data_IF_755827792326
#
_entry.id   IF_755827792326
#
_cell.length_a   1.000
_cell.length_b   1.000
_cell.length_c   1.000
_cell.angle_alpha   90.00
_cell.angle_beta   90.00
_cell.angle_gamma   90.00
#
_symmetry.space_group_name_H-M   'P 1'
#
loop_
_entity.id
_entity.type
_entity.pdbx_description
1 polymer ?
#
# COMPACT_ATOMS: atom_id res chain seq x y z
N UNK A 1 -23.23 -8.13 -11.85
CA UNK A 1 -24.64 -8.60 -11.99
C UNK A 1 -25.41 -6.96 -12.05
N UNK A 2 -26.42 -7.41 -12.76
CA UNK A 2 -27.17 -5.83 -12.54
C UNK A 2 -28.15 -6.01 -11.97
N UNK A 3 -28.96 -4.86 -10.86
CA UNK A 3 -29.94 -5.98 -10.36
C UNK A 3 -31.26 -5.47 -11.45
N UNK A 4 -32.72 -6.65 -11.39
CA UNK A 4 -33.49 -6.74 -12.07
C UNK A 4 -34.55 -5.34 -11.75
N UNK A 5 -34.46 -4.27 -10.76
CA UNK A 5 -34.97 -3.28 -10.64
C UNK A 5 -33.99 -2.00 -10.33
N UNK A 6 -34.77 -0.81 -10.48
CA UNK A 6 -33.95 -0.13 -10.50
C UNK A 6 -33.79 0.84 -9.15
N UNK A 7 -32.43 0.43 -8.29
CA UNK A 7 -31.88 0.64 -7.08
C UNK A 7 -31.02 1.88 -6.93
N UNK A 8 -30.86 2.32 -6.10
CA UNK A 8 -29.80 3.55 -5.64
C UNK A 8 -28.67 3.21 -5.62
N UNK A 9 -27.42 3.87 -5.92
CA UNK A 9 -26.31 3.53 -6.01
C UNK A 9 -25.71 3.74 -4.45
N UNK A 10 -26.26 4.02 -3.69
CA UNK A 10 -26.24 3.40 -1.95
C UNK A 10 -26.48 2.36 -1.57
N UNK A 11 -27.75 1.46 -2.42
CA UNK A 11 -28.30 0.52 -2.08
C UNK A 11 -27.29 -0.57 -2.50
N UNK A 12 -26.83 -0.87 -3.90
CA UNK A 12 -25.50 -1.42 -4.78
C UNK A 12 -24.34 -1.00 -3.07
N UNK A 13 -24.34 -0.11 -3.17
CA UNK A 13 -23.01 0.38 -1.99
C UNK A 13 -23.41 -1.17 -1.11
N UNK A 14 -24.51 -1.04 0.20
CA UNK A 14 -24.58 -1.96 0.97
C UNK A 14 -24.83 -3.26 0.75
N UNK A 15 -25.00 -3.94 -0.83
CA UNK A 15 -24.98 -5.01 -1.44
C UNK A 15 -23.80 -5.26 -1.29
N UNK A 16 -23.34 -5.11 -2.20
CA UNK A 16 -21.36 -4.83 -2.23
C UNK A 16 -20.68 -5.28 -1.06
N UNK A 17 -21.08 -4.55 0.08
CA UNK A 17 -20.32 -4.77 1.31
C UNK A 17 -20.93 -6.14 1.96
N UNK A 18 -22.12 -6.18 1.62
CA UNK A 18 -23.33 -7.51 2.45
C UNK A 18 -21.92 -9.05 1.46
N UNK A 19 -21.95 -9.02 0.13
CA UNK A 19 -21.15 -9.48 -0.78
C UNK A 19 -19.82 -10.24 0.21
N UNK A 20 -18.84 -9.22 0.22
CA UNK A 20 -17.64 -9.05 0.38
C UNK A 20 -17.30 -9.95 2.05
N UNK A 21 -18.66 -9.99 2.87
CA UNK A 21 -18.58 -10.61 3.42
C UNK A 21 -18.44 -12.09 3.87
N UNK A 22 -19.01 -12.71 2.56
CA UNK A 22 -19.49 -14.13 2.02
C UNK A 22 -17.63 -14.42 1.61
N UNK A 23 -16.52 -13.51 1.33
CA UNK A 23 -15.41 -13.82 0.49
C UNK A 23 -15.04 -15.31 1.41
N UNK A 24 -14.43 -15.28 2.29
CA UNK A 24 -14.36 -16.26 3.02
C UNK A 24 -14.60 -17.70 3.11
N UNK A 25 -16.09 -17.79 2.50
CA UNK A 25 -16.46 -19.45 2.09
C UNK A 25 -16.10 -19.65 0.42
N UNK A 26 -14.92 -19.00 -0.10
CA UNK A 26 -14.31 -19.43 -1.09
C UNK A 26 -12.46 -19.68 -1.15
N UNK A 27 -11.85 -20.59 -1.95
CA UNK A 27 -10.39 -20.75 -1.87
C UNK A 27 -9.93 -20.67 -3.01
N UNK A 28 -8.82 -20.78 -3.07
CA UNK A 28 -8.21 -21.40 -4.51
C UNK A 28 -8.82 -22.84 -4.90
N UNK A 29 -8.67 -23.74 -3.84
CA UNK A 29 -9.88 -24.91 -3.52
C UNK A 29 -11.01 -25.42 -4.09
N UNK A 30 -11.85 -23.93 -3.70
CA UNK A 30 -13.03 -23.88 -3.96
C UNK A 30 -13.61 -22.48 -4.34
N UNK A 31 -13.13 -22.19 -5.66
CA UNK A 31 -13.41 -20.72 -6.96
C UNK A 31 -14.83 -20.08 -7.14
N UNK A 32 -15.45 -19.72 -6.43
CA UNK A 32 -16.50 -18.97 -7.31
C UNK A 32 -16.64 -19.11 -8.61
N UNK A 33 -18.17 -19.74 -8.88
CA UNK A 33 -18.60 -19.78 -10.33
C UNK A 33 -19.85 -19.25 -10.54
N UNK A 34 -20.39 -19.42 -11.85
CA UNK A 34 -21.75 -19.01 -12.55
C UNK A 34 -23.06 -19.73 -11.26
N UNK A 35 -22.62 -21.18 -11.00
CA UNK A 35 -23.49 -22.15 -10.57
C UNK A 35 -23.79 -21.50 -8.87
N UNK A 36 -22.66 -21.60 -8.33
CA UNK A 36 -22.07 -21.22 -6.69
C UNK A 36 -22.70 -20.17 -6.54
N UNK A 37 -22.65 -18.95 -7.48
CA UNK A 37 -22.86 -17.46 -7.72
C UNK A 37 -24.57 -17.49 -7.57
N UNK A 38 -25.17 -18.35 -8.71
CA UNK A 38 -26.60 -18.19 -8.75
C UNK A 38 -27.55 -19.10 -7.20
N UNK A 39 -26.87 -19.66 -6.54
CA UNK A 39 -27.43 -20.09 -5.30
C UNK A 39 -27.28 -19.70 -3.98
N UNK A 40 -26.15 -18.20 -4.30
CA UNK A 40 -25.63 -17.55 -3.01
C UNK A 40 -27.08 -16.58 -2.33
N UNK A 41 -27.28 -16.71 -0.60
CA UNK A 41 -27.76 -16.19 -0.32
C UNK A 41 -27.35 -15.30 0.32
N UNK A 42 -27.70 -13.86 -0.04
CA UNK A 42 -26.74 -12.62 0.78
C UNK A 42 -27.95 -12.03 2.26
N UNK A 43 -28.02 -12.21 3.15
CA UNK A 43 -28.63 -11.33 4.42
C UNK A 43 -28.82 -9.83 4.04
N UNK A 44 -29.89 -9.73 3.37
CA UNK A 44 -30.39 -8.05 3.69
C UNK A 44 -31.09 -7.50 4.51
N UNK A 45 -31.55 -6.09 5.21
CA UNK A 45 -32.48 -5.73 5.95
C UNK A 45 -33.71 -6.18 4.90
N UNK A 46 -34.96 -6.15 5.59
CA UNK A 46 -36.02 -6.53 4.80
C UNK A 46 -37.36 -5.36 5.43
N UNK A 47 -38.30 -5.41 4.27
CA UNK A 47 -40.21 -5.11 5.06
C UNK A 47 -40.41 -6.02 5.25
N UNK A 48 -41.99 -5.92 6.81
CA UNK A 48 -42.49 -6.84 7.06
C UNK A 48 -42.63 -7.84 5.69
N UNK A 49 -42.94 -7.43 4.49
CA UNK A 49 -43.08 -8.16 3.10
C UNK A 49 -42.40 -9.10 2.95
N UNK A 50 -41.45 -9.35 3.33
CA UNK A 50 -40.10 -10.05 2.65
C UNK A 50 -38.99 -9.29 1.82
N UNK A 51 -39.43 -8.26 1.35
CA UNK A 51 -38.96 -7.37 0.42
C UNK A 51 -37.77 -6.56 0.94
N UNK A 52 -36.54 -6.66 0.02
CA UNK A 52 -35.56 -5.81 0.25
C UNK A 52 -35.83 -4.43 0.84
N UNK A 53 -35.33 -3.74 2.10
CA UNK A 53 -35.71 -2.55 2.49
C UNK A 53 -34.50 -1.79 2.07
N UNK A 54 -34.81 -1.06 1.04
CA UNK A 54 -34.13 -0.36 -0.30
C UNK A 54 -33.65 1.15 0.45
N UNK A 55 -34.84 1.96 0.55
CA UNK A 55 -34.77 2.89 1.68
C UNK A 55 -33.73 2.81 2.66
N UNK A 56 -33.79 1.87 3.78
CA UNK A 56 -33.33 1.80 4.62
C UNK A 56 -31.73 1.31 4.29
N UNK A 57 -31.31 0.55 3.52
CA UNK A 57 -30.07 0.66 2.99
C UNK A 57 -29.24 1.73 2.80
N UNK A 58 -30.21 2.38 1.58
CA UNK A 58 -29.64 3.46 1.07
C UNK A 58 -29.14 4.76 2.48
N UNK A 59 -30.21 5.31 3.33
CA UNK A 59 -29.99 5.70 4.17
C UNK A 59 -28.92 5.39 5.27
N UNK A 60 -28.88 4.01 5.39
CA UNK A 60 -27.99 3.82 6.24
C UNK A 60 -25.97 4.12 5.39
N UNK A 61 -26.63 3.78 4.58
CA UNK A 61 -24.84 4.27 3.91
C UNK A 61 -24.63 5.25 3.46
N UNK A 62 -25.59 6.75 3.47
CA UNK A 62 -25.22 7.90 3.37
C UNK A 62 -24.99 8.31 4.75
N UNK A 63 -26.13 7.69 5.80
CA UNK A 63 -24.79 8.44 7.27
C UNK A 63 -24.10 7.87 7.72
N UNK A 64 -23.29 6.78 7.04
CA UNK A 64 -22.01 5.97 7.12
C UNK A 64 -20.60 6.68 6.09
N UNK A 65 -21.25 7.10 5.17
CA UNK A 65 -20.52 8.10 4.23
C UNK A 65 -20.22 9.06 4.86
N UNK A 66 -21.16 10.07 5.44
CA UNK A 66 -21.33 11.04 6.12
C UNK A 66 -20.51 10.91 7.43
N UNK A 67 -20.55 10.38 8.43
CA UNK A 67 -19.58 10.31 9.32
C UNK A 67 -18.52 9.77 9.12
N UNK A 68 -17.84 9.03 7.83
CA UNK A 68 -16.51 8.74 7.38
C UNK A 68 -16.30 10.27 6.88
N UNK A 69 -16.81 10.92 6.49
CA UNK A 69 -16.35 12.69 5.32
C UNK A 69 -16.01 13.61 6.84
N UNK A 70 -17.18 13.31 8.07
CA UNK A 70 -16.51 14.41 8.81
C UNK A 70 -15.23 13.85 10.23
N UNK A 71 -14.49 12.95 9.92
CA UNK A 71 -13.43 12.42 10.16
C UNK A 71 -12.55 12.60 9.10
N UNK A 72 -12.73 12.50 7.68
CA UNK A 72 -11.56 12.54 6.70
C UNK A 72 -11.18 13.95 6.41
N UNK A 73 -12.47 14.71 6.23
CA UNK A 73 -12.26 16.11 5.89
C UNK A 73 -11.22 17.10 6.55
N UNK A 74 -11.03 16.85 8.05
CA UNK A 74 -10.27 17.53 8.88
C UNK A 74 -9.14 17.22 8.90
N UNK A 75 -9.08 15.84 8.40
CA UNK A 75 -7.38 14.90 8.63
C UNK A 75 -7.22 15.75 6.80
N UNK A 76 -7.53 15.72 6.07
CA UNK A 76 -6.99 16.15 4.74
C UNK A 76 -6.72 17.48 4.68
N UNK A 77 -7.89 18.23 5.20
CA UNK A 77 -7.50 19.74 5.65
C UNK A 77 -6.24 20.25 6.41
N UNK A 78 -6.28 19.56 7.20
CA UNK A 78 -4.63 19.66 8.44
C UNK A 78 -3.65 19.59 6.94
N UNK A 79 -3.65 17.92 6.86
CA UNK A 79 -2.35 17.73 6.44
C UNK A 79 -1.80 18.54 5.00
N UNK A 80 -3.02 19.25 3.86
CA UNK A 80 -2.70 19.91 3.44
C UNK A 80 -1.95 21.39 3.64
N UNK A 81 -3.04 21.67 4.48
CA UNK A 81 -2.39 23.56 5.50
C UNK A 81 -0.77 22.91 5.97
N UNK A 82 -0.79 22.27 6.58
CA UNK A 82 0.56 21.61 6.80
C UNK A 82 1.92 21.85 5.95
N UNK A 83 1.91 21.78 4.60
CA UNK A 83 2.18 21.56 3.49
C UNK A 83 2.72 22.67 2.45
N UNK A 84 3.88 22.93 1.80
CA UNK A 84 3.91 23.60 0.60
C UNK A 84 5.12 23.03 -0.15
N UNK A 85 4.89 22.99 -1.30
CA UNK A 85 5.65 22.36 -2.32
C UNK A 85 5.54 23.52 -3.31
N UNK A 86 7.10 23.24 -3.92
CA UNK A 86 7.94 23.75 -5.05
C UNK A 86 7.39 23.74 -6.19
N UNK A 87 7.27 24.16 -6.92
CA UNK A 87 6.76 23.78 -8.61
C UNK A 87 8.14 22.74 -9.29
N UNK A 88 7.97 21.36 -8.99
CA UNK A 88 9.51 21.17 -9.43
C UNK A 88 8.85 20.00 -10.56
N UNK A 89 9.19 20.39 -11.61
CA UNK A 89 8.98 19.25 -13.05
C UNK A 89 10.13 18.32 -13.00
N UNK A 90 9.83 16.87 -13.12
CA UNK A 90 10.39 15.59 -13.91
C UNK A 90 10.85 15.95 -15.64
N UNK A 91 9.55 16.35 -16.03
CA UNK A 91 10.55 17.00 -17.62
C UNK A 91 12.13 17.73 -17.82
N UNK A 92 12.86 16.98 -18.46
CA UNK A 92 13.98 17.81 -18.98
C UNK A 92 15.04 17.38 -18.01
N UNK A 93 15.07 16.70 -16.52
CA UNK A 93 15.92 16.48 -15.66
C UNK A 93 17.05 15.18 -16.45
N UNK A 94 18.58 15.15 -15.93
CA UNK A 94 18.67 14.31 -16.35
C UNK A 94 18.87 13.00 -15.82
N UNK A 95 19.51 11.83 -16.30
CA UNK A 95 18.74 10.54 -15.20
C UNK A 95 20.64 9.33 -15.88
N UNK A 96 20.47 9.02 -14.50
CA UNK A 96 21.81 8.08 -14.24
C UNK A 96 21.43 6.80 -13.65
N UNK A 97 22.20 5.46 -14.08
CA UNK A 97 22.16 4.52 -13.17
C UNK A 97 22.85 4.46 -12.16
N UNK A 98 22.66 3.75 -10.87
CA UNK A 98 23.41 3.75 -9.50
C UNK A 98 23.19 2.39 -8.91
N UNK A 99 24.33 2.00 -8.67
CA UNK A 99 23.90 0.31 -8.18
C UNK A 99 23.20 0.50 -6.49
N UNK A 100 22.63 -0.01 -6.46
CA UNK A 100 21.69 -0.43 -5.32
C UNK A 100 22.48 0.02 -4.01
N UNK A 101 23.86 -0.83 -4.19
CA UNK A 101 24.70 -1.03 -2.77
C UNK A 101 25.40 -0.07 -2.71
N UNK A 102 25.40 0.88 -3.95
CA UNK A 102 26.36 1.71 -3.37
C UNK A 102 25.40 3.27 -3.20
N UNK A 103 24.48 2.93 -2.76
CA UNK A 103 23.26 4.23 -2.29
C UNK A 103 22.43 3.26 -0.55
N UNK A 104 22.80 2.05 -0.51
CA UNK A 104 22.23 1.16 0.59
C UNK A 104 22.92 0.08 1.10
N UNK A 105 22.87 0.18 2.36
CA UNK A 105 23.13 -0.62 2.96
C UNK A 105 22.34 -1.81 2.93
N UNK A 106 22.60 -3.46 2.73
CA UNK A 106 21.53 -3.93 2.64
C UNK A 106 21.85 -5.32 4.00
N UNK A 107 20.39 -5.64 4.70
CA UNK A 107 20.69 -6.63 5.64
C UNK A 107 19.11 -7.00 5.39
N UNK A 108 19.91 -8.60 5.64
CA UNK A 108 18.69 -9.24 5.15
C UNK A 108 17.62 -9.42 6.50
N UNK A 109 16.30 -9.99 6.42
CA UNK A 109 15.50 -9.84 7.42
C UNK A 109 15.75 -11.63 8.31
N UNK A 110 15.20 -11.76 9.11
CA UNK A 110 16.00 -12.70 10.71
C UNK A 110 14.43 -13.46 10.99
N UNK A 111 13.27 -13.19 10.83
CA UNK A 111 12.36 -14.06 10.98
C UNK A 111 12.21 -14.95 10.42
N UNK A 112 12.65 -16.67 10.51
CA UNK A 112 12.42 -17.45 9.86
C UNK A 112 11.27 -17.85 9.82
N UNK A 113 10.84 -18.12 11.56
CA UNK A 113 9.59 -19.00 11.39
C UNK A 113 8.31 -17.80 12.37
N UNK A 114 7.82 -16.96 11.57
CA UNK A 114 7.11 -15.63 11.65
C UNK A 114 5.64 -16.50 12.70
N UNK A 115 5.39 -18.06 12.58
CA UNK A 115 3.83 -18.39 12.95
C UNK A 115 4.16 -18.80 14.23
N UNK A 116 5.49 -18.51 15.02
CA UNK A 116 5.80 -19.38 16.51
C UNK A 116 5.94 -17.27 17.41
N UNK A 117 5.69 -16.16 16.99
CA UNK A 117 5.52 -15.23 17.04
C UNK A 117 4.34 -14.72 17.94
N UNK A 118 4.37 -14.69 19.16
CA UNK A 118 3.03 -13.76 19.83
C UNK A 118 2.72 -12.55 19.42
N UNK A 119 1.46 -12.44 19.34
CA UNK A 119 0.47 -11.41 19.16
C UNK A 119 1.12 -9.90 19.86
N UNK A 120 1.36 -9.11 19.40
CA UNK A 120 2.06 -7.56 19.52
C UNK A 120 1.16 -6.59 19.21
N UNK A 121 1.96 -5.05 19.09
CA UNK A 121 2.30 -3.96 18.53
C UNK A 121 3.26 -3.81 17.51
N UNK A 122 4.22 -4.60 17.26
CA UNK A 122 5.39 -5.02 16.22
C UNK A 122 5.12 -5.02 14.93
N UNK A 123 4.88 -4.22 13.57
CA UNK A 123 4.74 -4.62 12.69
C UNK A 123 5.84 -5.82 12.01
N UNK A 124 5.30 -6.73 11.21
CA UNK A 124 5.73 -7.96 10.73
C UNK A 124 5.66 -7.87 9.84
N UNK A 125 6.90 -7.54 8.89
CA UNK A 125 7.12 -7.71 7.36
C UNK A 125 7.67 -8.33 6.99
N UNK A 126 6.70 -9.16 6.07
CA UNK A 126 6.78 -10.00 4.87
C UNK A 126 6.75 -10.15 3.05
N UNK A 127 6.82 -10.58 2.74
CA UNK A 127 6.94 -10.39 1.29
C UNK A 127 5.64 -10.35 0.59
N UNK A 128 4.78 -9.94 1.20
CA UNK A 128 3.34 -9.72 0.85
C UNK A 128 3.63 -8.24 -0.32
N UNK A 129 2.34 -8.58 -1.26
CA UNK A 129 2.00 -6.95 -2.38
C UNK A 129 1.37 -6.03 -1.74
N UNK A 130 0.75 -6.31 -1.06
CA UNK A 130 0.06 -5.19 -0.26
C UNK A 130 0.24 -4.77 0.98
N UNK A 131 -0.49 -4.18 1.28
CA UNK A 131 -0.21 -3.32 2.91
C UNK A 131 1.11 -2.45 3.20
N UNK A 132 1.44 -2.33 2.26
CA UNK A 132 3.09 -1.97 3.16
C UNK A 132 3.89 -2.98 3.05
N UNK A 133 3.53 -4.47 3.05
CA UNK A 133 4.25 -5.68 3.31
C UNK A 133 4.22 -5.90 4.59
N UNK A 134 2.98 -5.11 5.47
CA UNK A 134 2.49 -6.09 6.56
C UNK A 134 1.70 -7.32 6.75
N UNK A 135 2.22 -7.94 7.31
CA UNK A 135 1.85 -9.02 7.50
C UNK A 135 0.83 -9.20 8.65
N UNK A 136 1.22 -8.89 9.83
CA UNK A 136 0.55 -9.02 11.18
C UNK A 136 1.41 -8.03 12.10
N UNK A 137 0.95 -8.09 13.78
CA UNK A 137 1.76 -7.34 14.36
C UNK A 137 1.81 -8.31 16.26
N UNK A 138 3.17 -8.34 15.90
CA UNK A 138 3.91 -9.29 16.98
C UNK A 138 4.53 -8.72 18.13
N UNK A 139 5.25 -8.89 19.38
CA UNK A 139 6.02 -9.16 20.40
C UNK A 139 7.49 -8.83 19.54
N UNK A 140 8.09 -8.12 20.06
CA UNK A 140 9.48 -7.88 20.49
C UNK A 140 10.30 -9.11 19.94
N UNK A 141 10.95 -9.92 19.18
CA UNK A 141 11.78 -11.13 19.86
C UNK A 141 12.72 -10.93 20.24
N UNK A 142 13.48 -11.65 20.53
CA UNK A 142 15.28 -11.93 20.56
C UNK A 142 16.19 -11.23 19.58
N UNK A 143 15.57 -11.54 18.23
CA UNK A 143 16.37 -11.22 17.19
C UNK A 143 16.40 -9.87 16.93
N UNK A 144 15.71 -8.90 17.45
CA UNK A 144 15.73 -7.66 17.58
C UNK A 144 14.67 -7.00 16.51
N UNK A 145 14.74 -6.07 16.31
CA UNK A 145 13.98 -5.06 15.06
C UNK A 145 15.15 -4.75 14.02
N UNK A 146 14.25 -4.55 12.76
CA UNK A 146 14.98 -3.15 11.61
C UNK A 146 14.28 -2.13 12.32
N UNK A 147 15.18 -1.04 11.68
CA UNK A 147 15.22 0.36 12.09
C UNK A 147 14.12 0.88 11.24
N UNK A 148 13.67 1.71 11.54
CA UNK A 148 12.32 2.63 11.34
C UNK A 148 13.49 3.66 9.66
N UNK A 149 12.29 4.34 8.73
CA UNK A 149 12.94 5.18 7.84
C UNK A 149 13.87 4.42 6.98
N UNK A 150 13.22 3.47 6.62
CA UNK A 150 14.03 1.88 5.34
C UNK A 150 13.53 1.78 4.41
N UNK A 151 13.85 1.12 3.52
CA UNK A 151 13.12 0.49 2.25
C UNK A 151 13.02 -1.20 2.38
N UNK A 152 12.06 -1.54 2.48
CA UNK A 152 12.06 -3.04 2.42
C UNK A 152 11.75 -3.51 0.98
N UNK A 153 12.70 -4.44 0.66
CA UNK A 153 12.44 -5.05 -0.63
C UNK A 153 12.26 -6.36 -1.03
N UNK A 154 11.26 -6.64 -1.46
CA UNK A 154 10.33 -8.63 -1.47
C UNK A 154 11.76 -8.93 -2.49
N UNK A 155 12.42 -10.39 -1.67
CA UNK A 155 13.14 -11.02 -2.78
C UNK A 155 12.26 -12.30 -3.59
N UNK A 156 11.36 -12.17 -2.66
CA UNK A 156 10.87 -13.88 -3.19
C UNK A 156 9.04 -13.65 -2.55
N UNK A 157 8.29 -14.28 -3.29
CA UNK A 157 7.05 -14.36 -3.15
C UNK A 157 6.19 -14.47 -4.26
N UNK A 158 4.68 -14.88 -4.06
CA UNK A 158 3.74 -15.02 -4.88
C UNK A 158 3.12 -13.68 -5.54
N UNK A 159 3.37 -12.99 -6.74
CA UNK A 159 3.30 -11.86 -7.01
C UNK A 159 4.03 -10.34 -6.05
N UNK A 160 4.75 -10.86 -5.19
CA UNK A 160 5.05 -10.34 -4.07
C UNK A 160 6.84 -9.32 -4.75
N UNK A 161 7.66 -10.90 -5.31
CA UNK A 161 8.96 -10.30 -5.64
C UNK A 161 9.38 -9.22 -6.40
N UNK A 162 9.95 -8.76 -5.74
CA UNK A 162 11.09 -7.37 -6.67
C UNK A 162 9.70 -5.64 -6.30
N UNK A 163 8.55 -6.17 -5.02
CA UNK A 163 8.18 -4.99 -4.82
C UNK A 163 9.40 -4.28 -3.34
N UNK A 164 9.09 -3.11 -3.53
CA UNK A 164 9.30 -2.62 -2.75
C UNK A 164 9.11 -1.27 -1.65
N UNK A 165 9.04 -1.33 -0.55
CA UNK A 165 8.24 -0.65 0.57
C UNK A 165 8.85 0.20 1.40
N UNK A 166 8.20 1.89 1.44
CA UNK A 166 9.19 2.68 2.79
C UNK A 166 8.45 2.24 4.30
N UNK A 167 9.22 2.03 5.10
CA UNK A 167 8.32 1.63 6.74
C UNK A 167 9.20 2.45 7.38
N UNK A 168 8.00 3.28 7.45
CA UNK A 168 8.07 4.24 8.98
C UNK A 168 8.32 4.00 10.25
N UNK A 169 8.59 2.52 10.95
CA UNK A 169 8.24 2.51 11.67
C UNK A 169 9.40 0.98 11.96
N UNK A 170 9.93 1.02 13.07
CA UNK A 170 10.90 0.20 13.23
C UNK A 170 10.18 -1.39 13.24
N UNK A 171 10.59 -2.48 13.03
CA UNK A 171 10.07 -3.73 12.09
C UNK A 171 10.41 -4.70 12.53
N UNK A 172 9.46 -6.27 12.69
CA UNK A 172 10.66 -7.24 12.31
C UNK A 172 10.26 -7.95 10.95
N UNK A 173 11.27 -8.07 10.58
CA UNK A 173 10.91 -8.82 9.42
C UNK A 173 11.52 -10.11 8.92
N UNK A 174 10.64 -10.86 7.78
CA UNK A 174 10.91 -11.99 7.28
C UNK A 174 12.25 -12.22 6.47
N UNK A 175 12.75 -13.51 6.45
CA UNK A 175 13.62 -13.42 6.23
C UNK A 175 13.76 -13.81 4.08
N UNK A 176 12.79 -13.82 4.28
CA UNK A 176 12.55 -13.48 2.78
C UNK A 176 12.23 -12.07 2.22
N UNK A 177 12.76 -10.93 2.86
CA UNK A 177 12.66 -9.62 2.43
C UNK A 177 13.82 -9.40 2.78
N UNK A 178 14.27 -7.87 2.27
CA UNK A 178 15.78 -7.26 2.12
C UNK A 178 15.59 -5.82 2.98
N UNK A 179 16.14 -5.64 4.16
CA UNK A 179 15.85 -4.05 4.17
C UNK A 179 17.16 -3.45 3.50
N UNK A 180 17.17 -2.50 3.11
CA UNK A 180 17.80 -1.40 2.64
C UNK A 180 17.80 0.47 3.37
N UNK A 181 18.83 0.57 4.10
CA UNK A 181 19.09 1.28 4.45
C UNK A 181 19.92 2.23 3.75
N UNK A 182 19.35 3.44 4.30
CA UNK A 182 20.63 4.92 3.33
C UNK A 182 21.73 5.10 4.03
N UNK A 183 22.46 5.07 2.85
CA UNK A 183 23.67 5.40 3.80
C UNK A 183 24.34 6.74 3.82
N UNK A 184 23.43 7.80 3.46
CA UNK A 184 23.53 8.98 4.02
C UNK A 184 22.34 9.63 4.17
N UNK A 185 21.96 10.55 4.61
CA UNK A 185 20.74 11.23 5.48
C UNK A 185 20.29 12.09 3.73
N UNK A 186 18.90 10.67 3.88
CA UNK A 186 18.06 11.00 2.65
C UNK A 186 16.74 11.07 3.20
N UNK A 187 15.66 11.98 2.54
CA UNK A 187 14.19 12.19 2.95
C UNK A 187 13.06 11.51 2.86
N UNK A 188 12.57 11.46 3.59
CA UNK A 188 11.25 10.45 3.07
C UNK A 188 10.46 10.36 2.15
N UNK A 189 10.11 11.78 1.04
CA UNK A 189 9.83 11.79 -0.34
C UNK A 189 10.51 10.97 -1.02
N UNK A 190 12.40 11.65 -0.95
CA UNK A 190 13.57 10.75 -1.35
C UNK A 190 13.18 9.69 -1.80
N UNK A 191 13.43 8.67 -0.29
CA UNK A 191 13.45 7.25 -0.41
C UNK A 191 11.73 6.65 -0.92
N UNK A 192 10.24 7.33 -0.59
CA UNK A 192 9.66 6.77 -1.86
C UNK A 192 9.44 7.25 -3.18
N UNK A 193 10.30 7.79 -3.47
CA UNK A 193 10.80 7.71 -4.94
C UNK A 193 11.52 6.69 -5.35
N UNK A 194 12.61 6.43 -4.55
CA UNK A 194 13.31 5.27 -4.81
C UNK A 194 12.41 3.81 -4.33
N UNK A 195 11.47 3.87 -3.73
CA UNK A 195 10.60 3.16 -3.76
C UNK A 195 9.58 2.37 -5.39
N UNK A 196 9.33 3.75 -5.13
CA UNK A 196 8.70 3.13 -6.85
C UNK A 196 9.70 3.25 -7.72
N UNK A 197 10.97 3.60 -7.86
CA UNK A 197 12.06 3.20 -9.20
C UNK A 197 12.50 2.03 -9.01
N UNK A 198 12.48 1.43 -7.44
CA UNK A 198 12.82 0.22 -7.45
C UNK A 198 11.64 -1.17 -8.13
N UNK A 199 11.03 -0.84 -7.28
CA UNK A 199 9.17 -1.39 -7.69
C UNK A 199 8.84 -1.29 -9.34
N UNK A 200 9.33 -0.37 -9.90
CA UNK A 200 9.29 -0.57 -11.36
C UNK A 200 9.90 -1.56 -12.16
N UNK A 201 10.74 -2.21 -11.51
CA UNK A 201 11.72 -3.44 -12.15
C UNK A 201 11.20 -4.36 -12.06
N UNK A 202 9.87 -4.85 -10.80
CA UNK A 202 9.55 -6.01 -10.22
C UNK A 202 9.35 -6.88 -11.29
N UNK A 203 9.10 -6.54 -12.54
CA UNK A 203 8.48 -7.56 -13.46
C UNK A 203 9.91 -8.80 -14.13
N UNK A 204 10.86 -8.26 -13.52
CA UNK A 204 12.26 -9.22 -13.72
C UNK A 204 12.00 -10.29 -12.83
N UNK A 205 11.23 -10.07 -12.06
CA UNK A 205 11.38 -11.43 -10.73
C UNK A 205 10.22 -12.09 -10.41
N UNK A 206 10.00 -13.09 -9.78
CA UNK A 206 8.46 -13.90 -9.80
C UNK A 206 9.41 -15.42 -9.07
N UNK A 207 8.28 -16.14 -9.55
CA UNK A 207 8.25 -17.89 -8.74
C UNK A 207 9.12 -18.25 -9.84
N UNK A 208 10.62 -19.10 -9.05
CA UNK A 208 11.67 -18.97 -10.07
C UNK A 208 12.78 -18.56 -9.96
N UNK A 209 12.26 -16.64 -9.84
CA UNK A 209 13.71 -15.76 -10.26
C UNK A 209 13.31 -15.01 -9.11
N UNK A 210 13.74 -15.14 -8.03
CA UNK A 210 14.01 -14.69 -6.84
C UNK A 210 15.18 -13.00 -6.88
N UNK A 211 15.12 -12.45 -5.96
CA UNK A 211 16.25 -11.42 -5.55
C UNK A 211 17.20 -12.15 -4.92
N UNK A 212 18.00 -13.17 -5.19
CA UNK A 212 19.43 -13.29 -4.88
C UNK A 212 20.68 -12.43 -4.43
N UNK A 213 21.30 -12.81 -3.56
CA UNK A 213 22.41 -11.81 -3.20
C UNK A 213 23.39 -11.21 -4.06
N UNK A 214 23.61 -12.29 -5.16
CA UNK A 214 24.75 -11.78 -6.44
C UNK A 214 23.32 -10.78 -6.88
N UNK A 215 22.30 -10.85 -7.59
CA UNK A 215 21.29 -10.29 -8.57
C UNK A 215 21.35 -8.83 -7.38
N UNK A 216 21.32 -8.82 -6.34
CA UNK A 216 21.04 -7.44 -5.67
C UNK A 216 22.10 -6.73 -5.58
N UNK A 217 23.65 -7.46 -5.73
CA UNK A 217 24.86 -6.72 -5.97
C UNK A 217 25.19 -6.44 -7.01
N UNK A 218 24.32 -6.50 -7.81
CA UNK A 218 24.16 -6.33 -9.51
C UNK A 218 23.48 -5.01 -9.93
N UNK A 219 22.57 -4.90 -8.97
CA UNK A 219 20.98 -4.16 -9.22
C UNK A 219 21.08 -2.79 -9.40
N UNK A 220 20.93 -2.13 -10.31
CA UNK A 220 20.78 -0.45 -10.51
C UNK A 220 19.65 -0.30 -10.81
N UNK A 221 19.59 1.09 -10.22
CA UNK A 221 18.33 2.35 -10.60
C UNK A 221 18.54 3.23 -10.68
N UNK A 222 18.20 3.61 -11.68
CA UNK A 222 18.01 5.13 -12.21
C UNK A 222 16.72 5.98 -11.62
N UNK A 223 17.90 6.67 -11.37
CA UNK A 223 17.42 7.96 -10.24
C UNK A 223 18.20 9.65 -11.27
N UNK A 224 17.08 10.63 -10.98
CA UNK A 224 17.73 11.87 -11.33
C UNK A 224 18.93 12.31 -10.90
N UNK A 225 19.41 12.69 -11.39
CA UNK A 225 21.14 13.55 -11.18
C UNK A 225 21.19 14.95 -10.45
N UNK A 226 22.29 15.01 -9.57
CA UNK A 226 22.44 16.16 -9.27
C UNK A 226 23.69 17.48 -10.00
N UNK A 227 24.36 18.22 -9.58
CA UNK A 227 25.73 18.79 -10.33
C UNK A 227 26.18 18.43 -9.88
N UNK A 228 26.62 17.24 -8.61
CA UNK A 228 27.80 16.48 -8.19
C UNK A 228 27.68 15.00 -9.15
N UNK A 229 26.91 15.14 -9.82
CA UNK A 229 26.65 13.58 -10.04
C UNK A 229 26.15 12.57 -9.38
N UNK A 230 25.72 12.53 -8.01
CA UNK A 230 25.17 11.94 -6.86
C UNK A 230 24.18 11.85 -7.24
N UNK A 231 22.71 11.06 -6.73
CA UNK A 231 21.49 11.10 -6.43
C UNK A 231 20.52 12.51 -6.41
N UNK A 232 19.79 13.80 -6.93
CA UNK A 232 19.54 14.45 -6.60
C UNK A 232 18.54 14.04 -5.42
N UNK A 233 18.86 14.17 -4.22
CA UNK A 233 17.95 13.55 -3.31
C UNK A 233 16.87 14.87 -3.08
N UNK A 234 16.89 15.61 -2.97
CA UNK A 234 16.34 17.45 -2.92
C UNK A 234 15.21 17.38 -3.89
N UNK A 235 15.31 17.06 -4.86
CA UNK A 235 15.02 17.19 -5.91
C UNK A 235 13.97 16.64 -6.15
N UNK A 236 13.87 14.75 -5.71
CA UNK A 236 12.97 13.43 -5.19
C UNK A 236 12.22 14.00 -3.86
N UNK A 237 12.52 14.26 -2.86
CA UNK A 237 11.91 15.12 -2.21
C UNK A 237 10.98 15.93 -2.23
N UNK A 238 11.31 17.11 -2.97
CA UNK A 238 10.62 18.46 -3.62
C UNK A 238 9.62 17.56 -4.66
N UNK A 239 9.57 17.09 -5.45
CA UNK A 239 8.52 15.87 -5.58
C UNK A 239 7.86 15.50 -5.35
N UNK A 240 8.32 14.38 -4.67
CA UNK A 240 7.21 13.32 -3.90
C UNK A 240 6.45 14.22 -2.89
N UNK A 241 6.94 15.75 -2.20
CA UNK A 241 5.80 16.20 -1.71
C UNK A 241 5.12 16.79 -2.63
N UNK A 242 5.45 17.45 -3.65
CA UNK A 242 4.47 18.09 -4.86
C UNK A 242 3.67 16.95 -5.31
N UNK A 243 3.55 15.42 -5.07
CA UNK A 243 2.70 14.94 -6.07
C UNK A 243 1.85 14.38 -4.47
N UNK A 244 2.36 14.55 -3.54
CA UNK A 244 1.70 14.01 -2.26
C UNK A 244 0.57 15.52 -2.07
N UNK A 245 0.46 16.47 -2.19
CA UNK A 245 -0.08 17.54 -1.81
C UNK A 245 -0.87 17.91 -3.20
N UNK A 246 -0.70 17.70 -4.26
CA UNK A 246 -1.81 17.53 -5.42
C UNK A 246 -2.74 16.35 -5.24
N UNK A 247 -2.49 14.96 -4.37
CA UNK A 247 -2.97 14.26 -4.55
C UNK A 247 -3.63 14.41 -3.11
N UNK A 248 -3.37 15.15 -1.88
CA UNK A 248 -4.20 15.78 -1.02
C UNK A 248 -5.72 16.75 -1.31
N UNK A 249 -4.81 17.81 -2.11
CA UNK A 249 -6.15 18.53 -3.06
C UNK A 249 -7.08 17.91 -3.57
N UNK A 250 -6.63 17.25 -4.59
CA UNK A 250 -7.82 16.43 -5.29
C UNK A 250 -9.06 15.97 -4.38
N UNK A 251 -8.38 15.23 -3.52
CA UNK A 251 -8.91 14.36 -2.56
C UNK A 251 -9.73 15.15 -1.81
N UNK A 252 -9.16 15.91 -1.37
CA UNK A 252 -10.10 16.83 -0.61
C UNK A 252 -10.82 17.64 -1.39
N UNK A 253 -11.19 17.94 -3.10
CA UNK A 253 -12.14 18.38 -3.23
C UNK A 253 -12.98 17.30 -3.84
N UNK A 254 -12.70 16.72 -4.11
CA UNK A 254 -13.67 15.19 -4.10
C UNK A 254 -14.59 14.90 -2.85
N UNK A 255 -13.84 15.12 -1.86
CA UNK A 255 -14.81 14.50 -0.76
C UNK A 255 -15.67 15.73 -0.68
N UNK A 256 -15.52 16.91 -0.52
CA UNK A 256 -16.02 17.89 0.17
C UNK A 256 -17.33 18.51 -1.40
N UNK A 257 -17.07 17.81 -2.71
CA UNK A 257 -18.65 17.40 -3.14
C UNK A 257 -19.26 16.69 -2.86
N UNK A 258 -18.86 14.95 -1.86
CA UNK A 258 -19.65 14.09 -1.45
C UNK A 258 -20.71 14.93 -0.48
N UNK A 259 -20.32 15.77 0.55
CA UNK A 259 -20.84 16.26 1.39
C UNK A 259 -22.33 17.11 0.77
N UNK A 260 -22.53 17.43 0.08
CA UNK A 260 -23.58 18.66 -1.16
C UNK A 260 -24.44 17.52 -1.50
#
# INVERSE_FOLDING_TARGET
>A
MKPKERVSEYSLLFIATSLEQHKSKYSYAYTINSARLSEQVILLPTLDDGMPNWHFMSAYMRQEEARLLVQTLPRLERQLAGGSAEPVGLPSRPWRAYRLLDLFEARRGNQNHMAALAPGFTPLISAKKWNNGVKDFVEEGSKGLFPRHCITLNNDGDGGAGLAFYQPFAAAVDSHVTVLLPRERVGRGALLFAVRCISAQRAKYGHGYSISSDRLRGFRLMLPVGEDGNPNWDFMEAYMRREEQEGLARGLGYFKGKRK
#
